data_IF_860076320441
#
_entry.id   IF_860076320441
#
_cell.length_a   1.000
_cell.length_b   1.000
_cell.length_c   1.000
_cell.angle_alpha   90.00
_cell.angle_beta   90.00
_cell.angle_gamma   90.00
#
_symmetry.space_group_name_H-M   'P 1'
#
loop_
_entity.id
_entity.type
_entity.pdbx_description
1 polymer ?
#
# COMPACT_ATOMS: atom_id res chain seq x y z
N UNK A 1 -9.73 -13.42 -11.13
CA UNK A 1 -8.29 -12.29 -10.29
C UNK A 1 -7.30 -12.32 -11.78
N UNK A 2 -6.89 -11.05 -11.70
CA UNK A 2 -6.28 -11.00 -12.98
C UNK A 2 -4.73 -11.22 -12.17
N UNK A 3 -4.18 -12.13 -12.18
CA UNK A 3 -2.65 -12.40 -12.11
C UNK A 3 -1.95 -11.32 -12.38
N UNK A 4 -0.67 -10.61 -11.29
CA UNK A 4 -0.42 -9.53 -11.29
C UNK A 4 1.07 -10.20 -11.81
N UNK A 5 1.48 -11.00 -11.25
CA UNK A 5 2.62 -11.70 -11.84
C UNK A 5 2.81 -13.08 -12.58
N UNK A 6 3.60 -13.14 -13.77
CA UNK A 6 3.92 -14.58 -14.06
C UNK A 6 5.04 -14.72 -14.62
N UNK A 7 5.30 -16.01 -14.16
CA UNK A 7 6.80 -16.74 -14.04
C UNK A 7 6.56 -17.45 -14.77
N UNK A 8 7.70 -18.02 -15.44
CA UNK A 8 8.32 -19.65 -15.86
C UNK A 8 8.30 -20.40 -15.45
N UNK A 9 8.24 -20.53 -14.12
CA UNK A 9 8.48 -21.34 -12.95
C UNK A 9 7.08 -21.20 -12.29
N UNK A 10 6.18 -22.12 -12.12
CA UNK A 10 4.41 -22.30 -11.55
C UNK A 10 4.87 -22.27 -10.16
N UNK A 11 5.62 -23.17 -9.52
CA UNK A 11 5.55 -23.28 -7.83
C UNK A 11 6.04 -21.69 -7.75
N UNK A 12 7.00 -21.13 -8.07
CA UNK A 12 7.74 -19.31 -8.07
C UNK A 12 6.38 -18.95 -7.90
N UNK A 13 5.76 -18.84 -9.14
CA UNK A 13 4.42 -17.63 -9.43
C UNK A 13 3.45 -18.00 -8.18
N UNK A 14 3.06 -18.93 -7.97
CA UNK A 14 2.31 -19.27 -6.73
C UNK A 14 2.97 -19.01 -4.97
N UNK A 15 4.30 -19.16 -5.15
CA UNK A 15 5.12 -18.46 -4.00
C UNK A 15 4.39 -16.76 -4.17
N UNK A 16 5.41 -15.76 -4.73
CA UNK A 16 5.01 -14.67 -5.27
C UNK A 16 3.54 -14.39 -5.01
N UNK A 17 2.21 -15.12 -5.71
CA UNK A 17 1.17 -14.70 -5.43
C UNK A 17 0.57 -14.62 -4.09
N UNK A 18 1.12 -15.45 -3.05
CA UNK A 18 0.59 -16.01 -2.10
C UNK A 18 1.22 -14.78 -1.16
N UNK A 19 2.60 -14.74 -1.16
CA UNK A 19 2.93 -13.55 -0.44
C UNK A 19 2.21 -11.93 -1.09
N UNK A 20 2.19 -11.95 -1.89
CA UNK A 20 1.20 -10.58 -2.22
C UNK A 20 -0.38 -10.43 -1.68
N UNK A 21 -0.79 -11.82 -1.58
CA UNK A 21 -2.42 -11.70 -0.70
C UNK A 21 -1.89 -11.36 0.25
N UNK A 22 -0.56 -11.95 1.02
CA UNK A 22 -0.57 -11.20 2.39
C UNK A 22 -0.05 -9.79 2.56
N UNK A 23 0.46 -9.62 2.04
CA UNK A 23 0.62 -7.78 1.70
C UNK A 23 -0.82 -7.09 1.57
N UNK A 24 -1.52 -8.03 0.90
CA UNK A 24 -2.78 -7.24 0.39
C UNK A 24 -3.78 -7.13 1.78
N UNK A 25 -3.85 -7.92 3.05
CA UNK A 25 -4.08 -8.14 3.93
C UNK A 25 -3.68 -7.25 4.89
N UNK A 26 -2.51 -7.29 5.15
CA UNK A 26 -2.04 -5.88 5.51
C UNK A 26 -1.85 -5.15 5.37
N UNK A 27 -2.66 -4.48 4.31
CA UNK A 27 -2.48 -2.99 4.08
C UNK A 27 -3.83 -2.91 4.04
N UNK A 28 -4.86 -3.69 4.04
CA UNK A 28 -6.42 -3.35 4.54
C UNK A 28 -6.44 -3.46 6.29
N UNK A 29 -5.44 -4.15 6.90
CA UNK A 29 -5.57 -3.95 8.73
C UNK A 29 -4.72 -2.63 9.02
N UNK A 30 -3.82 -2.06 8.11
CA UNK A 30 -2.96 -0.92 8.24
C UNK A 30 -3.77 0.60 8.22
N UNK A 31 -4.92 0.09 7.53
CA UNK A 31 -6.16 1.35 7.27
C UNK A 31 -6.87 1.43 8.18
N UNK A 32 -7.00 0.17 9.30
CA UNK A 32 -8.01 0.25 10.59
C UNK A 32 -7.76 1.66 11.65
N UNK A 33 -8.90 2.53 12.08
CA UNK A 33 -8.65 3.14 12.97
C UNK A 33 -9.93 3.35 13.78
N UNK A 34 -9.65 3.60 15.19
CA UNK A 34 -10.61 3.25 16.28
C UNK A 34 -12.18 4.27 15.47
N UNK A 35 -11.59 5.33 14.71
CA UNK A 35 -12.96 6.12 13.83
C UNK A 35 -13.32 5.44 13.09
N UNK A 36 -14.58 5.05 12.79
CA UNK A 36 -14.96 4.56 11.29
C UNK A 36 -14.69 5.44 10.02
N UNK A 37 -15.37 6.33 10.34
CA UNK A 37 -14.84 7.70 9.15
C UNK A 37 -13.14 7.82 8.93
N UNK A 38 -12.90 7.29 9.19
CA UNK A 38 -11.07 7.49 9.19
C UNK A 38 -10.67 6.08 8.31
N UNK A 39 -11.25 5.20 8.85
CA UNK A 39 -11.27 3.08 8.23
C UNK A 39 -11.77 3.55 6.90
N UNK A 40 -13.01 4.24 6.59
CA UNK A 40 -13.67 4.42 5.81
C UNK A 40 -12.74 5.02 4.34
N UNK A 41 -12.79 6.09 4.80
CA UNK A 41 -11.35 6.86 3.88
C UNK A 41 -10.71 6.20 3.63
N UNK A 42 -9.51 6.10 4.41
CA UNK A 42 -8.19 4.99 4.98
C UNK A 42 -8.30 4.02 3.30
N UNK A 43 -9.40 3.13 3.80
CA UNK A 43 -9.29 1.85 2.86
C UNK A 43 -9.60 2.13 1.64
N UNK A 44 -10.19 3.77 1.24
CA UNK A 44 -10.67 3.66 -0.23
C UNK A 44 -10.33 3.73 -1.48
N UNK A 45 -8.85 4.03 -1.61
CA UNK A 45 -7.72 3.19 -2.58
C UNK A 45 -7.22 2.18 -2.86
N UNK A 46 -7.24 1.57 -1.36
CA UNK A 46 -7.09 0.02 -1.13
C UNK A 46 -7.58 -0.91 -1.91
N UNK A 47 -9.27 -0.43 -1.50
CA UNK A 47 -10.52 -1.59 -2.10
C UNK A 47 -10.50 -1.42 -3.40
N UNK A 48 -10.13 -0.23 -4.04
CA UNK A 48 -10.01 0.28 -5.10
C UNK A 48 -9.22 -0.41 -6.43
N UNK A 49 -8.00 -1.11 -5.74
CA UNK A 49 -6.88 -1.86 -6.54
C UNK A 49 -5.92 -1.58 -6.70
N UNK A 50 -5.59 -1.95 -7.35
CA UNK A 50 -3.64 -1.05 -8.13
C UNK A 50 -3.19 -2.67 -8.76
N UNK A 51 -2.56 -2.54 -9.26
CA UNK A 51 -1.22 -3.08 -9.88
C UNK A 51 -0.22 -4.13 -8.52
N UNK A 52 -0.24 -3.15 -7.27
CA UNK A 52 0.66 -3.59 -6.30
C UNK A 52 2.22 -3.57 -6.60
N UNK A 53 2.27 -3.15 -7.95
CA UNK A 53 3.89 -3.00 -8.41
C UNK A 53 4.98 -2.85 -7.83
N UNK A 54 4.89 -1.85 -6.35
CA UNK A 54 5.50 -1.74 -5.75
C UNK A 54 6.12 -2.72 -4.75
N UNK A 55 5.02 -2.92 -3.90
CA UNK A 55 5.53 -4.58 -3.23
C UNK A 55 5.85 -5.46 -3.71
N UNK A 56 5.54 -5.99 -5.21
CA UNK A 56 5.89 -7.46 -5.97
C UNK A 56 7.42 -7.19 -5.82
N UNK A 57 8.00 -5.80 -6.45
CA UNK A 57 9.43 -5.35 -6.32
C UNK A 57 10.32 -5.54 -5.06
N UNK A 58 9.56 -5.38 -4.00
CA UNK A 58 10.37 -5.76 -2.50
C UNK A 58 9.77 -7.30 -2.39
N UNK A 59 8.95 -8.35 -2.69
CA UNK A 59 8.91 -9.42 -2.25
C UNK A 59 9.87 -10.29 -3.40
N UNK A 60 10.07 -9.58 -4.82
CA UNK A 60 11.23 -10.38 -5.84
C UNK A 60 12.51 -9.66 -5.00
N UNK A 61 12.71 -8.90 -4.79
CA UNK A 61 14.45 -8.30 -3.76
C UNK A 61 14.55 -9.57 -2.78
N UNK A 62 13.58 -9.76 -2.08
CA UNK A 62 13.69 -10.27 -0.79
C UNK A 62 13.95 -11.78 -1.26
N UNK A 63 13.80 -12.48 -2.49
CA UNK A 63 14.11 -13.62 -3.10
C UNK A 63 16.01 -13.87 -2.94
N UNK A 64 16.39 -12.92 -3.12
CA UNK A 64 17.92 -12.45 -3.53
C UNK A 64 18.51 -12.85 -1.93
N UNK A 65 17.69 -12.89 -1.16
CA UNK A 65 18.14 -12.74 0.59
C UNK A 65 17.68 -13.41 1.39
N UNK A 66 16.71 -13.46 1.99
CA UNK A 66 15.90 -14.06 3.31
C UNK A 66 14.59 -13.89 2.95
N UNK A 67 13.82 -14.38 2.33
CA UNK A 67 12.40 -14.22 1.55
C UNK A 67 11.20 -14.55 2.46
N UNK A 68 11.78 -15.41 3.66
CA UNK A 68 11.15 -15.80 5.06
C UNK A 68 11.43 -14.90 6.18
N UNK A 69 12.17 -13.82 6.14
CA UNK A 69 12.14 -12.50 7.06
C UNK A 69 11.03 -11.86 7.48
N UNK A 70 10.85 -11.80 8.70
CA UNK A 70 9.34 -11.15 9.18
C UNK A 70 9.28 -9.61 8.76
N UNK A 71 10.36 -9.11 8.39
CA UNK A 71 10.53 -7.51 8.01
C UNK A 71 9.86 -7.54 6.32
N UNK A 72 9.66 -8.62 5.90
CA UNK A 72 9.26 -8.38 4.46
C UNK A 72 8.08 -7.83 3.97
N UNK A 73 7.25 -8.44 4.31
CA UNK A 73 5.94 -7.95 4.65
C UNK A 73 5.42 -7.06 4.79
N UNK A 74 5.66 -6.29 5.95
CA UNK A 74 6.08 -4.74 6.21
C UNK A 74 6.39 -3.51 6.00
N UNK A 75 7.42 -4.35 4.99
CA UNK A 75 8.63 -3.50 4.05
C UNK A 75 7.79 -3.33 2.75
N UNK A 76 7.17 -4.36 2.52
CA UNK A 76 6.02 -4.06 1.04
C UNK A 76 4.94 -3.46 1.38
N UNK A 77 4.32 -3.50 2.57
CA UNK A 77 3.06 -2.65 3.20
C UNK A 77 3.75 -1.26 3.04
N UNK A 78 5.14 -1.14 3.60
CA UNK A 78 5.21 0.61 3.71
C UNK A 78 5.32 1.45 2.50
N UNK A 79 5.94 0.45 1.46
CA UNK A 79 6.24 1.54 -0.14
C UNK A 79 4.72 1.29 -0.62
N UNK A 80 4.29 0.49 -0.42
CA UNK A 80 2.75 1.03 -1.08
C UNK A 80 1.66 1.79 -0.11
N UNK A 81 1.79 1.70 1.36
CA UNK A 81 1.15 2.64 1.69
C UNK A 81 1.71 4.61 1.44
N UNK A 82 2.98 4.12 1.59
CA UNK A 82 3.88 5.93 1.52
C UNK A 82 2.97 5.89 -0.64
N UNK A 83 3.03 5.04 -1.37
CA UNK A 83 2.57 4.94 -2.79
C UNK A 83 0.52 5.88 -2.53
N UNK A 84 0.13 5.38 -2.16
CA UNK A 84 -1.21 5.71 -1.78
C UNK A 84 -1.29 7.14 -1.17
N UNK A 85 -0.53 7.24 0.05
CA UNK A 85 -0.51 8.48 0.36
C UNK A 85 -0.42 9.83 -0.67
N UNK A 86 0.62 9.08 -1.15
CA UNK A 86 1.11 10.32 -2.15
C UNK A 86 -0.40 10.47 -3.52
N UNK A 87 -1.16 9.03 -3.70
CA UNK A 87 -2.02 9.79 -4.53
C UNK A 87 -3.33 9.98 -3.87
N UNK A 88 -3.76 10.04 -2.74
CA UNK A 88 -4.63 11.07 -2.17
C UNK A 88 -4.18 12.70 -2.24
N UNK A 89 -3.26 13.12 -1.95
CA UNK A 89 -2.54 14.18 -2.62
C UNK A 89 -2.63 14.49 -3.82
N UNK A 90 -1.97 13.39 -4.55
CA UNK A 90 -1.95 13.90 -5.56
C UNK A 90 -3.33 14.51 -7.08
N UNK A 91 -4.13 13.84 -6.24
CA UNK A 91 -5.64 13.71 -7.18
C UNK A 91 -5.95 15.36 -6.34
N UNK A 92 -5.56 15.84 -5.44
CA UNK A 92 -6.14 16.82 -5.05
C UNK A 92 -5.57 18.03 -5.84
N UNK A 93 -4.07 18.22 -6.08
CA UNK A 93 -3.04 18.90 -6.70
C UNK A 93 -3.46 18.92 -8.17
N UNK A 94 -4.36 17.99 -8.65
CA UNK A 94 -4.68 17.58 -10.05
C UNK A 94 -6.00 17.69 -10.19
N UNK A 95 -6.91 17.99 -9.00
CA UNK A 95 -8.47 18.13 -9.17
C UNK A 95 -8.96 16.93 -10.38
N UNK A 96 -8.02 15.93 -9.79
CA UNK A 96 -8.83 14.36 -10.50
C UNK A 96 -10.18 13.72 -9.92
N UNK A 97 -10.71 13.70 -10.69
CA UNK A 97 -12.19 13.06 -10.03
C UNK A 97 -12.23 11.73 -9.94
N UNK A 98 -11.22 11.01 -10.62
CA UNK A 98 -11.20 9.59 -11.06
C UNK A 98 -9.89 8.77 -10.35
N UNK A 99 -10.16 8.05 -9.87
CA UNK A 99 -8.47 7.29 -9.87
C UNK A 99 -9.08 5.47 -9.35
N UNK A 100 -7.97 4.97 -10.27
CA UNK A 100 -8.25 4.00 -10.39
C UNK A 100 -10.00 3.11 -10.47
N UNK A 101 -10.80 3.94 -11.70
CA UNK A 101 -11.47 3.79 -12.09
C UNK A 101 -12.75 3.43 -10.91
N UNK A 102 -12.54 4.09 -10.12
CA UNK A 102 -13.37 4.91 -8.33
C UNK A 102 -13.48 6.28 -8.56
N UNK A 103 -14.43 7.21 -7.85
CA UNK A 103 -14.39 8.07 -7.48
C UNK A 103 -13.71 8.65 -6.70
N UNK A 104 -12.57 9.37 -7.02
CA UNK A 104 -11.39 9.88 -6.11
C UNK A 104 -11.98 10.60 -4.77
N UNK A 105 -11.33 10.78 -4.04
CA UNK A 105 -11.63 10.84 -2.45
C UNK A 105 -12.02 12.42 -2.41
N UNK A 106 -10.74 13.38 -3.01
CA UNK A 106 -11.05 14.78 -3.14
C UNK A 106 -13.06 14.58 -3.52
N UNK A 107 -13.23 14.34 -4.95
CA UNK A 107 -14.19 14.28 -5.47
C UNK A 107 -15.94 13.92 -4.82
N UNK A 108 -15.41 12.29 -3.90
CA UNK A 108 -16.22 11.69 -3.09
C UNK A 108 -16.63 12.66 -1.90
N UNK A 109 -15.50 12.96 -1.30
CA UNK A 109 -15.67 13.93 -0.18
C UNK A 109 -15.59 15.13 -0.41
N UNK A 110 -14.37 15.59 0.17
CA UNK A 110 -13.27 16.90 -0.19
C UNK A 110 -12.50 16.98 -0.63
N UNK A 111 -11.58 17.89 -0.56
CA UNK A 111 -9.78 18.24 -0.60
C UNK A 111 -9.13 17.94 0.63
N UNK A 112 -10.17 18.65 2.08
CA UNK A 112 -9.46 18.43 3.09
C UNK A 112 -9.77 17.09 3.88
N UNK A 113 -10.45 16.31 3.39
CA UNK A 113 -10.88 14.95 4.12
C UNK A 113 -9.49 13.76 3.16
N UNK A 114 -9.05 14.30 2.01
CA UNK A 114 -7.66 13.50 1.25
C UNK A 114 -7.03 14.06 1.62
N UNK A 115 -6.49 14.73 2.17
CA UNK A 115 -5.35 15.68 2.61
C UNK A 115 -4.98 14.76 3.70
N UNK A 116 -5.97 14.94 4.35
CA UNK A 116 -5.54 14.78 5.97
C UNK A 116 -6.05 12.73 5.77
N UNK A 117 -6.50 12.13 4.75
CA UNK A 117 -6.52 10.88 4.58
C UNK A 117 -5.04 10.60 4.22
N UNK A 118 -4.54 11.15 3.09
CA UNK A 118 -3.03 11.33 3.02
C UNK A 118 -1.97 11.05 3.68
N UNK A 119 -2.02 12.22 4.87
CA UNK A 119 -1.32 12.48 6.26
C UNK A 119 -1.45 11.11 7.29
N UNK A 120 -3.02 10.63 7.14
CA UNK A 120 -2.98 9.38 8.25
C UNK A 120 -1.79 8.35 7.62
N UNK A 121 -2.18 8.00 6.37
CA UNK A 121 -1.75 6.75 5.83
C UNK A 121 -0.07 6.73 5.70
N UNK A 122 0.77 8.73 5.84
CA UNK A 122 2.07 8.75 6.00
C UNK A 122 2.52 8.41 7.25
N UNK A 123 1.67 8.70 8.27
CA UNK A 123 2.07 8.38 9.57
C UNK A 123 2.05 6.73 9.83
N UNK A 124 0.92 6.22 9.36
CA UNK A 124 0.89 4.57 9.61
C UNK A 124 1.93 4.48 8.40
N UNK A 125 2.66 4.68 8.05
CA UNK A 125 3.64 4.28 7.03
C UNK A 125 5.05 4.26 7.81
N UNK A 126 5.22 5.37 8.36
CA UNK A 126 6.16 5.80 9.10
C UNK A 126 6.07 5.03 10.40
N UNK A 127 5.21 4.91 11.13
CA UNK A 127 4.84 3.98 12.53
C UNK A 127 5.29 2.30 11.53
N UNK A 128 5.35 1.89 10.86
CA UNK A 128 5.19 0.30 10.76
C UNK A 128 6.97 0.86 10.42
N UNK A 129 7.45 1.72 9.43
CA UNK A 129 9.13 1.84 9.30
C UNK A 129 10.15 1.94 10.23
N UNK A 130 9.30 2.87 11.72
CA UNK A 130 10.01 2.56 12.46
C UNK A 130 10.74 1.02 13.16
N UNK A 131 9.48 0.37 12.93
CA UNK A 131 9.45 -1.24 13.29
C UNK A 131 10.82 -2.22 12.60
N UNK A 132 10.52 -1.56 11.25
CA UNK A 132 12.39 -1.70 10.42
C UNK A 132 13.59 -1.26 10.98
N UNK A 133 13.58 -0.61 11.85
CA UNK A 133 14.86 -0.46 12.38
C UNK A 133 15.61 1.12 11.59
N UNK A 134 16.48 1.48 11.84
CA UNK A 134 16.82 2.82 11.40
C UNK A 134 17.80 3.26 10.05
N UNK A 135 18.46 1.81 9.34
CA UNK A 135 18.24 1.42 7.88
C UNK A 135 17.40 1.93 7.34
N UNK A 136 16.26 1.27 7.67
CA UNK A 136 14.95 1.15 6.84
C UNK A 136 14.60 3.00 7.07
N UNK A 137 14.56 3.61 7.96
CA UNK A 137 14.22 4.85 7.89
C UNK A 137 14.71 5.77 7.25
N UNK A 138 16.07 5.47 6.84
CA UNK A 138 17.14 6.45 6.40
C UNK A 138 17.35 6.15 4.57
N UNK A 139 16.90 4.85 4.58
CA UNK A 139 15.96 4.31 2.81
C UNK A 139 15.39 5.28 2.66
N UNK A 140 14.27 5.23 2.91
CA UNK A 140 13.09 6.39 3.15
C UNK A 140 12.56 7.81 2.80
#
# INVERSE_FOLDING_TARGET
>A
MNRIFHASDPDFEEHISSELALVEKALLESTRSEYPFVSETSRHLVVAGGKRFRPLLVLLAAEFGDPKSPEVIPAAVVVELTHLATLYHDDVMDEATMRRGATSANARWDNTVAILTGDFLFARASQILAGLGPDAVRIQ
#
